data_IF_980115542556
#
_entry.id   IF_980115542556
#
_cell.length_a   1.000
_cell.length_b   1.000
_cell.length_c   1.000
_cell.angle_alpha   90.00
_cell.angle_beta   90.00
_cell.angle_gamma   90.00
#
_symmetry.space_group_name_H-M   'P 1'
#
loop_
_entity.id
_entity.type
_entity.pdbx_description
1 polymer ?
#
# COMPACT_ATOMS: atom_id res chain seq x y z
N UNK A 1 -41.77 18.52 -63.36
CA UNK A 1 -41.82 20.13 -62.74
C UNK A 1 -42.63 19.51 -61.67
N UNK A 2 -41.82 19.57 -60.21
CA UNK A 2 -42.15 19.39 -59.29
C UNK A 2 -42.67 21.01 -58.14
N UNK A 3 -43.44 21.01 -57.74
CA UNK A 3 -43.65 22.19 -57.11
C UNK A 3 -43.07 22.02 -55.75
N UNK A 4 -42.21 23.22 -55.32
CA UNK A 4 -41.83 23.35 -54.20
C UNK A 4 -42.71 23.12 -52.65
N UNK A 5 -42.66 22.60 -51.87
CA UNK A 5 -43.92 22.38 -50.48
C UNK A 5 -43.13 24.05 -49.62
N UNK A 6 -43.39 24.73 -49.41
CA UNK A 6 -43.58 25.91 -48.88
C UNK A 6 -43.93 25.34 -47.26
N UNK A 7 -42.35 24.98 -46.26
CA UNK A 7 -42.71 24.72 -45.43
C UNK A 7 -42.47 26.06 -44.71
N UNK A 8 -43.85 27.05 -44.60
CA UNK A 8 -43.92 28.03 -43.23
C UNK A 8 -44.84 27.46 -42.81
N UNK A 9 -44.83 27.81 -41.30
CA UNK A 9 -45.72 28.76 -40.48
C UNK A 9 -46.20 27.47 -39.79
N UNK A 10 -45.18 27.32 -38.43
CA UNK A 10 -45.72 26.00 -37.61
C UNK A 10 -45.05 26.77 -35.96
N UNK A 11 -44.36 27.75 -36.13
CA UNK A 11 -43.47 28.55 -34.55
C UNK A 11 -44.35 29.01 -33.84
N UNK A 12 -45.53 29.78 -34.55
CA UNK A 12 -46.44 31.16 -33.48
C UNK A 12 -47.37 30.01 -32.98
N UNK A 13 -47.49 29.63 -31.74
CA UNK A 13 -48.89 29.03 -31.39
C UNK A 13 -48.55 28.36 -30.07
N UNK A 14 -47.39 28.29 -29.27
CA UNK A 14 -46.96 27.55 -28.04
C UNK A 14 -47.24 28.64 -27.06
N UNK A 15 -47.23 30.30 -27.61
CA UNK A 15 -46.97 31.01 -26.35
C UNK A 15 -48.45 31.46 -25.87
N UNK A 16 -49.64 31.31 -26.84
CA UNK A 16 -51.18 31.39 -26.44
C UNK A 16 -51.77 30.93 -25.16
N UNK A 17 -51.29 29.47 -25.02
CA UNK A 17 -52.34 28.69 -24.09
C UNK A 17 -51.77 28.70 -22.75
N UNK A 18 -51.23 30.12 -22.35
CA UNK A 18 -50.69 30.40 -21.17
C UNK A 18 -51.55 32.02 -20.37
N UNK A 19 -52.39 31.90 -21.57
CA UNK A 19 -53.05 33.09 -21.31
C UNK A 19 -54.75 33.14 -20.74
N UNK A 20 -54.46 32.44 -19.40
CA UNK A 20 -55.99 32.47 -18.74
C UNK A 20 -55.76 31.77 -17.24
N UNK A 21 -54.52 32.46 -16.87
CA UNK A 21 -54.56 31.91 -14.97
C UNK A 21 -53.67 33.20 -14.34
N UNK A 22 -54.72 34.40 -13.36
CA UNK A 22 -54.27 35.10 -12.56
C UNK A 22 -53.57 33.95 -11.77
N UNK A 23 -52.74 33.75 -11.65
CA UNK A 23 -51.58 33.10 -10.84
C UNK A 23 -50.91 33.84 -10.01
N UNK A 24 -51.22 34.35 -9.10
CA UNK A 24 -50.65 35.25 -7.93
C UNK A 24 -49.08 35.34 -7.97
N UNK A 25 -48.37 35.88 -8.74
CA UNK A 25 -46.98 36.01 -8.73
C UNK A 25 -46.29 35.39 -6.97
N UNK A 26 -47.21 35.75 -6.13
CA UNK A 26 -46.80 35.64 -4.84
C UNK A 26 -46.89 33.66 -4.17
N UNK A 27 -47.78 33.08 -5.39
CA UNK A 27 -47.87 32.05 -4.93
C UNK A 27 -46.62 31.09 -5.72
N UNK A 28 -46.21 31.71 -7.11
CA UNK A 28 -45.27 30.96 -7.99
C UNK A 28 -43.86 31.44 -7.06
N UNK A 29 -43.75 32.73 -6.49
CA UNK A 29 -42.60 32.53 -5.77
C UNK A 29 -42.27 31.79 -4.61
N UNK A 30 -43.55 31.57 -3.96
CA UNK A 30 -43.59 30.80 -3.15
C UNK A 30 -43.37 29.16 -3.24
N UNK A 31 -43.68 28.43 -4.84
CA UNK A 31 -43.62 27.16 -4.72
C UNK A 31 -41.98 26.87 -5.53
N UNK A 32 -41.72 28.20 -6.08
CA UNK A 32 -40.44 28.10 -6.59
C UNK A 32 -39.14 28.23 -4.86
N UNK A 33 -39.69 28.60 -4.06
CA UNK A 33 -38.68 28.74 -2.71
C UNK A 33 -39.00 27.40 -2.31
N UNK A 34 -40.20 26.50 -2.36
CA UNK A 34 -40.02 25.76 -1.50
C UNK A 34 -39.16 24.53 -2.58
N UNK A 35 -39.25 24.57 -3.40
CA UNK A 35 -38.39 24.00 -4.74
C UNK A 35 -37.11 23.76 -4.34
N UNK A 36 -36.92 24.99 -4.07
CA UNK A 36 -35.14 25.13 -3.95
C UNK A 36 -34.86 24.60 -2.49
N UNK A 37 -35.71 24.55 -1.58
CA UNK A 37 -35.63 24.58 -0.16
C UNK A 37 -35.69 22.30 -0.21
N UNK A 38 -36.47 21.94 -1.03
CA UNK A 38 -36.82 20.31 -1.17
C UNK A 38 -35.06 19.97 -2.10
N UNK A 39 -35.20 20.53 -3.12
CA UNK A 39 -33.46 20.26 -3.74
C UNK A 39 -32.56 20.24 -3.15
N UNK A 40 -32.72 21.55 -2.47
CA UNK A 40 -30.85 21.57 -1.24
C UNK A 40 -31.12 20.35 0.02
N UNK A 41 -32.54 20.27 0.22
CA UNK A 41 -32.25 18.71 1.65
C UNK A 41 -32.14 17.63 0.56
N UNK A 42 -32.51 17.47 -0.09
CA UNK A 42 -32.06 16.15 -0.93
C UNK A 42 -30.70 15.95 -1.47
N UNK A 43 -29.80 17.12 -1.65
CA UNK A 43 -28.84 17.03 -1.98
C UNK A 43 -27.76 17.28 -1.01
N UNK A 44 -27.95 17.85 0.31
CA UNK A 44 -27.46 17.30 1.64
C UNK A 44 -27.64 16.15 2.18
N UNK A 45 -28.90 15.49 2.01
CA UNK A 45 -28.74 13.94 2.28
C UNK A 45 -27.98 13.22 1.27
N UNK A 46 -27.86 13.02 0.31
CA UNK A 46 -27.33 12.94 -0.69
C UNK A 46 -25.65 12.77 -0.64
N UNK A 47 -25.41 14.05 0.11
CA UNK A 47 -23.92 14.04 0.88
C UNK A 47 -23.44 13.69 1.84
N UNK A 48 -24.28 13.72 2.47
CA UNK A 48 -24.07 12.56 3.98
C UNK A 48 -24.31 11.20 3.23
N UNK A 49 -24.86 10.67 2.82
CA UNK A 49 -25.16 9.62 2.79
C UNK A 49 -23.23 8.84 1.81
N UNK A 50 -23.03 9.87 1.24
CA UNK A 50 -22.07 9.20 0.31
C UNK A 50 -20.82 9.56 1.15
N UNK A 51 -20.73 10.08 1.86
CA UNK A 51 -19.76 10.85 3.12
C UNK A 51 -19.58 9.80 4.16
N UNK A 52 -20.50 9.11 4.67
CA UNK A 52 -21.08 7.87 5.72
C UNK A 52 -20.29 6.55 4.79
N UNK A 53 -20.93 6.57 3.62
CA UNK A 53 -20.73 5.26 3.19
C UNK A 53 -19.12 5.31 3.04
N UNK A 54 -18.07 6.79 2.49
CA UNK A 54 -16.70 7.01 2.14
C UNK A 54 -15.99 6.93 3.76
N UNK A 55 -16.52 7.32 4.75
CA UNK A 55 -16.03 7.03 5.65
C UNK A 55 -15.98 6.25 6.97
N UNK A 56 -16.89 4.59 6.34
CA UNK A 56 -17.24 3.52 6.62
C UNK A 56 -16.06 2.44 6.25
N UNK A 57 -15.68 3.16 5.45
CA UNK A 57 -14.73 2.09 4.00
C UNK A 57 -13.55 2.62 4.80
N UNK A 58 -13.10 4.21 4.76
CA UNK A 58 -11.85 4.48 5.87
C UNK A 58 -11.93 3.54 7.31
N UNK A 59 -12.45 3.60 7.76
CA UNK A 59 -12.68 2.61 9.27
C UNK A 59 -12.31 1.55 8.94
N UNK A 60 -12.76 0.74 8.65
CA UNK A 60 -12.51 -0.41 8.24
C UNK A 60 -11.58 -0.61 7.91
N UNK A 61 -10.39 0.22 7.25
CA UNK A 61 -9.15 -0.16 6.50
C UNK A 61 -8.29 0.04 7.57
N UNK A 62 -8.47 1.03 8.61
CA UNK A 62 -7.67 1.71 9.62
C UNK A 62 -7.87 1.12 10.59
N UNK A 63 -8.98 0.02 11.05
CA UNK A 63 -8.88 -1.30 12.08
C UNK A 63 -8.70 -2.37 11.30
N UNK A 64 -7.99 -2.76 10.46
CA UNK A 64 -7.72 -3.85 9.81
C UNK A 64 -5.63 -3.83 10.21
N UNK A 65 -5.70 -2.13 9.86
CA UNK A 65 -4.18 -1.82 9.94
C UNK A 65 -4.28 -1.94 11.51
N UNK A 66 -4.66 -1.45 12.60
CA UNK A 66 -4.64 -1.36 13.52
C UNK A 66 -4.31 -3.12 14.20
N UNK A 67 -5.15 -3.63 14.10
CA UNK A 67 -4.91 -5.12 14.37
C UNK A 67 -3.72 -5.73 14.03
N UNK A 68 -3.41 -5.49 12.51
CA UNK A 68 -1.89 -5.94 11.79
C UNK A 68 -0.70 -5.20 12.89
N UNK A 69 -0.65 -3.79 13.27
CA UNK A 69 -0.04 -3.38 14.24
C UNK A 69 -0.02 -3.83 15.58
N UNK A 70 -1.00 -4.34 16.02
CA UNK A 70 -1.14 -4.78 17.80
C UNK A 70 -0.34 -6.43 17.47
N UNK A 71 -1.00 -6.94 16.13
CA UNK A 71 -0.21 -8.48 16.12
C UNK A 71 1.38 -8.72 16.21
N UNK A 72 1.84 -7.89 15.05
CA UNK A 72 3.36 -7.20 15.12
C UNK A 72 3.88 -6.78 16.80
N UNK A 73 3.11 -5.88 16.71
CA UNK A 73 3.92 -5.28 18.50
C UNK A 73 4.05 -6.40 19.42
N UNK A 74 3.06 -7.44 19.59
CA UNK A 74 2.69 -8.49 20.32
C UNK A 74 3.93 -9.51 19.90
N UNK A 75 4.23 -9.82 18.56
CA UNK A 75 5.60 -10.46 18.08
C UNK A 75 6.51 -9.90 18.51
N UNK A 76 6.84 -8.75 18.31
CA UNK A 76 7.94 -8.14 18.57
C UNK A 76 8.65 -8.21 19.98
N UNK A 77 7.36 -7.79 20.55
CA UNK A 77 7.63 -8.10 22.23
C UNK A 77 7.72 -8.94 22.94
N UNK A 78 7.28 -10.23 22.04
CA UNK A 78 7.79 -11.55 22.46
C UNK A 78 9.03 -11.89 22.15
N UNK A 79 9.56 -11.80 20.94
CA UNK A 79 10.71 -11.65 20.34
C UNK A 79 12.03 -10.85 21.41
N UNK A 80 11.70 -9.58 21.55
CA UNK A 80 12.34 -8.77 22.39
C UNK A 80 12.52 -9.67 23.83
N UNK A 81 11.36 -10.10 24.46
CA UNK A 81 11.39 -10.47 25.55
C UNK A 81 12.25 -12.29 25.75
N UNK A 82 12.34 -12.70 24.86
CA UNK A 82 12.77 -13.84 24.32
C UNK A 82 14.72 -13.41 24.29
N UNK A 83 14.92 -12.56 23.40
CA UNK A 83 16.33 -12.11 23.18
C UNK A 83 17.20 -11.23 25.11
N UNK A 84 15.92 -11.04 25.85
CA UNK A 84 16.09 -10.34 27.42
C UNK A 84 16.65 -11.97 28.00
N UNK A 85 16.12 -13.22 27.52
CA UNK A 85 15.78 -14.10 28.66
C UNK A 85 17.19 -14.70 28.83
N UNK A 86 17.41 -15.68 29.96
CA UNK A 86 18.65 -16.12 30.36
C UNK A 86 18.73 -17.05 29.23
N UNK A 87 18.29 -17.89 28.68
CA UNK A 87 18.40 -18.98 27.65
C UNK A 87 19.02 -18.39 26.29
N UNK A 88 18.34 -17.10 25.67
CA UNK A 88 19.39 -16.25 24.91
C UNK A 88 20.46 -16.32 25.04
N UNK A 89 21.16 -15.99 26.53
CA UNK A 89 22.21 -15.58 26.82
C UNK A 89 23.18 -16.53 27.23
N UNK A 90 22.57 -17.69 27.08
CA UNK A 90 23.48 -19.06 27.36
C UNK A 90 23.39 -19.61 26.20
N UNK A 91 22.63 -19.68 24.90
CA UNK A 91 22.97 -20.05 23.69
C UNK A 91 23.82 -19.09 23.02
N UNK A 92 23.49 -17.68 23.01
CA UNK A 92 24.59 -16.91 22.53
C UNK A 92 25.94 -16.95 23.07
N UNK A 93 26.27 -17.32 24.54
CA UNK A 93 27.52 -17.69 25.09
C UNK A 93 28.18 -18.53 24.33
N UNK A 94 27.16 -19.85 24.48
CA UNK A 94 27.87 -21.36 23.69
C UNK A 94 28.42 -21.35 22.57
N UNK A 95 27.16 -20.30 21.53
CA UNK A 95 28.16 -19.89 20.08
C UNK A 95 28.91 -19.68 20.32
N UNK A 96 29.05 -18.07 20.71
CA UNK A 96 30.48 -17.08 21.08
C UNK A 96 31.55 -17.89 21.37
N UNK A 97 31.43 -18.90 22.59
CA UNK A 97 32.71 -19.70 22.77
C UNK A 97 33.05 -21.26 22.12
N UNK A 98 32.72 -21.18 21.35
CA UNK A 98 32.39 -22.64 19.79
C UNK A 98 32.26 -24.06 21.14
N UNK A 99 31.50 -23.56 22.36
CA UNK A 99 31.14 -25.32 23.16
C UNK A 99 29.96 -26.00 22.29
N UNK A 100 29.51 -26.97 22.61
CA UNK A 100 28.93 -27.77 21.97
C UNK A 100 27.71 -28.02 22.53
N UNK A 101 26.64 -28.13 21.69
CA UNK A 101 25.27 -28.23 21.94
C UNK A 101 24.85 -28.98 22.92
N UNK A 102 23.77 -29.12 24.04
CA UNK A 102 23.29 -30.06 24.39
C UNK A 102 23.00 -31.64 22.99
N UNK A 103 23.86 -32.54 23.90
CA UNK A 103 24.01 -33.80 23.21
C UNK A 103 24.73 -33.75 21.96
N UNK A 104 25.56 -32.76 21.86
CA UNK A 104 26.94 -33.08 20.77
C UNK A 104 28.59 -33.09 21.31
N UNK A 105 29.11 -33.99 21.26
CA UNK A 105 30.47 -34.02 22.01
C UNK A 105 31.18 -33.53 21.07
N UNK A 106 32.15 -33.01 21.48
CA UNK A 106 33.47 -32.26 21.05
C UNK A 106 34.49 -33.02 20.81
N UNK A 107 35.33 -33.18 20.10
CA UNK A 107 36.41 -33.94 19.94
C UNK A 107 37.84 -32.93 19.72
N UNK A 108 38.51 -32.55 20.50
CA UNK A 108 39.99 -32.47 20.23
C UNK A 108 40.85 -32.93 19.89
N UNK A 109 40.96 -32.65 18.19
CA UNK A 109 41.95 -33.52 17.51
C UNK A 109 43.19 -32.74 17.75
N UNK A 110 43.99 -33.19 18.69
CA UNK A 110 45.23 -32.31 18.40
C UNK A 110 46.31 -33.05 17.08
N UNK A 111 46.37 -32.32 16.45
CA UNK A 111 47.83 -32.76 15.44
C UNK A 111 48.73 -32.69 16.01
N UNK A 112 49.76 -33.50 15.96
CA UNK A 112 51.20 -33.38 16.26
C UNK A 112 52.01 -32.52 14.84
N UNK A 113 52.30 -31.28 15.64
CA UNK A 113 53.24 -29.77 14.87
C UNK A 113 53.67 -30.64 13.52
N UNK A 114 53.93 -31.83 12.88
CA UNK A 114 54.78 -32.12 12.08
C UNK A 114 54.72 -32.61 10.65
N UNK A 115 52.78 -31.77 10.93
CA UNK A 115 52.26 -31.99 9.32
C UNK A 115 51.96 -30.69 9.02
N UNK A 116 52.82 -29.87 8.45
CA UNK A 116 52.53 -28.53 7.68
C UNK A 116 52.14 -29.10 6.38
N UNK A 117 50.33 -29.43 6.69
CA UNK A 117 49.65 -28.90 5.78
C UNK A 117 49.83 -27.82 5.25
N UNK A 118 50.73 -27.62 4.06
CA UNK A 118 51.10 -26.68 3.03
C UNK A 118 49.28 -25.86 2.82
N UNK A 119 48.82 -25.05 3.69
CA UNK A 119 48.17 -24.21 3.03
C UNK A 119 48.29 -23.33 2.11
N UNK A 120 48.22 -24.11 0.76
CA UNK A 120 48.07 -23.88 -0.60
C UNK A 120 47.22 -22.36 -0.07
N UNK A 121 47.87 -21.23 0.00
CA UNK A 121 47.27 -19.73 -0.20
C UNK A 121 46.55 -19.62 -1.16
N UNK A 122 45.41 -20.07 -1.08
CA UNK A 122 44.04 -20.07 -1.96
C UNK A 122 44.29 -18.66 -2.37
N UNK A 123 44.66 -18.27 -3.60
CA UNK A 123 44.71 -16.65 -4.04
C UNK A 123 43.86 -15.58 -3.62
N UNK A 124 45.11 -15.00 -2.60
CA UNK A 124 44.75 -13.50 -2.30
C UNK A 124 44.96 -13.12 -3.45
N UNK A 125 43.70 -12.91 -3.97
CA UNK A 125 43.23 -11.74 -5.41
C UNK A 125 43.35 -10.49 -4.90
N UNK A 126 44.68 -10.27 -5.57
CA UNK A 126 45.51 -8.92 -5.34
C UNK A 126 45.21 -8.46 -6.42
N UNK A 127 43.95 -7.38 -6.36
CA UNK A 127 43.31 -6.63 -7.63
C UNK A 127 44.65 -5.91 -7.86
N UNK A 128 45.65 -5.34 -7.64
CA UNK A 128 47.07 -4.96 -8.46
C UNK A 128 47.66 -5.67 -9.59
N UNK A 129 47.54 -7.02 -9.40
CA UNK A 129 48.52 -8.02 -10.26
C UNK A 129 47.75 -8.62 -11.72
N UNK A 130 46.13 -7.94 -11.85
CA UNK A 130 45.61 -8.53 -12.93
C UNK A 130 45.37 -7.47 -13.88
N UNK A 131 46.31 -8.27 -14.84
CA UNK A 131 46.67 -7.48 -16.26
C UNK A 131 45.05 -7.14 -16.65
N UNK A 132 45.14 -5.65 -16.99
CA UNK A 132 43.81 -4.69 -17.29
C UNK A 132 43.06 -5.47 -18.96
N UNK A 133 43.81 -5.85 -19.44
CA UNK A 133 43.51 -6.82 -20.49
C UNK A 133 41.89 -7.78 -19.94
N UNK A 134 42.37 -8.30 -18.95
CA UNK A 134 41.15 -9.34 -18.61
C UNK A 134 39.54 -8.79 -17.65
N UNK A 135 40.01 -7.39 -17.57
CA UNK A 135 38.48 -6.87 -16.90
C UNK A 135 37.80 -6.84 -17.65
N UNK A 136 37.39 -6.76 -18.66
CA UNK A 136 36.28 -6.50 -19.58
C UNK A 136 35.38 -7.86 -19.36
N UNK A 137 36.05 -9.01 -19.94
CA UNK A 137 35.54 -10.51 -19.60
C UNK A 137 34.33 -10.94 -18.13
N UNK A 138 34.90 -10.20 -17.57
CA UNK A 138 33.95 -10.13 -16.23
C UNK A 138 32.63 -9.26 -15.84
N UNK A 139 32.72 -7.84 -16.64
CA UNK A 139 31.44 -6.86 -16.94
C UNK A 139 30.55 -7.75 -17.92
N UNK A 140 30.79 -8.62 -18.73
CA UNK A 140 29.90 -9.04 -19.68
C UNK A 140 28.99 -10.06 -19.25
N UNK A 141 29.97 -11.41 -18.06
CA UNK A 141 28.86 -12.36 -17.61
C UNK A 141 28.37 -12.14 -16.50
N UNK A 142 28.17 -11.20 -16.05
CA UNK A 142 27.49 -10.43 -14.77
C UNK A 142 25.91 -10.05 -14.74
N UNK A 143 25.39 -10.05 -16.31
CA UNK A 143 24.12 -9.35 -16.96
C UNK A 143 23.25 -10.96 -17.06
#
# INVERSE_FOLDING_TARGET
MQKPLEIKGKIKSFGSKLKGKNISVKFLLFDLALLIIIVTLTSNIYRAYNDGVRNLGRLKIEEEKLIKLQEENAKLSEEENYYKSIEFRKAYARDSLNLSKEGETLYLVIRDENEEDAIEEDLLFDPNTVNKSKQWKLLILGR
#
